data_IF_851995500425
#
_entry.id   IF_851995500425
#
_cell.length_a   1.000
_cell.length_b   1.000
_cell.length_c   1.000
_cell.angle_alpha   90.00
_cell.angle_beta   90.00
_cell.angle_gamma   90.00
#
_symmetry.space_group_name_H-M   'P 1'
#
loop_
_entity.id
_entity.type
_entity.pdbx_description
1 polymer ?
#
# COMPACT_ATOMS: atom_id res chain seq x y z
N UNK A 1 -32.86 -4.67 -1.25
CA UNK A 1 -32.33 -4.81 -2.54
C UNK A 1 -30.56 -4.89 -3.04
N UNK A 2 -29.58 -4.56 -2.49
CA UNK A 2 -28.30 -4.69 -3.30
C UNK A 2 -27.70 -6.21 -2.50
N UNK A 3 -28.16 -6.10 -1.68
CA UNK A 3 -27.55 -8.03 -1.08
C UNK A 3 -28.05 -8.92 -1.62
N UNK A 4 -29.08 -8.98 -2.25
CA UNK A 4 -29.92 -10.34 -2.93
C UNK A 4 -29.31 -10.06 -4.74
N UNK A 5 -28.74 -9.18 -4.67
CA UNK A 5 -28.51 -8.66 -6.09
C UNK A 5 -26.15 -9.21 -6.22
N UNK A 6 -25.76 -8.86 -5.19
CA UNK A 6 -24.66 -9.79 -4.79
C UNK A 6 -24.67 -10.70 -4.44
N UNK A 7 -25.18 -11.33 -3.97
CA UNK A 7 -25.76 -13.12 -3.28
C UNK A 7 -26.01 -13.47 -4.87
N UNK A 8 -26.61 -13.42 -5.86
CA UNK A 8 -27.07 -13.67 -7.32
C UNK A 8 -25.62 -13.75 -7.98
N UNK A 9 -24.70 -12.79 -8.00
CA UNK A 9 -23.77 -12.69 -8.99
C UNK A 9 -22.71 -13.30 -8.21
N UNK A 10 -22.26 -13.52 -6.86
CA UNK A 10 -21.50 -14.68 -6.33
C UNK A 10 -21.92 -16.33 -6.64
N UNK A 11 -23.11 -16.39 -6.79
CA UNK A 11 -23.46 -17.82 -6.84
C UNK A 11 -23.43 -18.39 -8.39
N UNK A 12 -23.85 -17.49 -9.02
CA UNK A 12 -23.54 -17.42 -10.83
C UNK A 12 -22.02 -17.09 -10.73
N UNK A 13 -20.91 -16.83 -10.10
CA UNK A 13 -20.06 -16.34 -10.55
C UNK A 13 -18.98 -17.76 -10.03
N UNK A 14 -19.22 -18.47 -8.98
CA UNK A 14 -18.79 -19.50 -8.22
C UNK A 14 -19.31 -21.22 -9.54
N UNK A 15 -20.50 -20.94 -10.02
CA UNK A 15 -21.02 -22.00 -10.80
C UNK A 15 -19.71 -21.67 -12.14
N UNK A 16 -19.27 -20.82 -12.80
CA UNK A 16 -19.36 -20.58 -13.62
C UNK A 16 -17.71 -21.12 -13.70
N UNK A 17 -17.04 -20.34 -12.49
CA UNK A 17 -15.49 -20.94 -11.75
C UNK A 17 -15.47 -22.28 -12.17
N UNK A 18 -16.23 -23.10 -11.65
CA UNK A 18 -16.40 -24.70 -11.21
C UNK A 18 -16.53 -25.44 -12.69
N UNK A 19 -16.80 -24.67 -13.72
CA UNK A 19 -17.42 -25.43 -14.97
C UNK A 19 -16.34 -25.31 -15.37
N UNK A 20 -15.51 -23.71 -15.40
CA UNK A 20 -14.39 -23.50 -15.89
C UNK A 20 -13.22 -24.58 -15.74
N UNK A 21 -12.84 -24.89 -14.29
CA UNK A 21 -12.02 -25.68 -13.84
C UNK A 21 -12.57 -26.78 -14.38
N UNK A 22 -13.44 -27.61 -14.44
CA UNK A 22 -14.03 -29.63 -14.83
C UNK A 22 -13.67 -29.22 -16.35
N UNK A 23 -14.36 -27.89 -17.03
CA UNK A 23 -13.54 -28.59 -18.32
C UNK A 23 -12.41 -28.35 -18.88
N UNK A 24 -11.74 -27.54 -18.33
CA UNK A 24 -10.44 -27.50 -18.81
C UNK A 24 -9.58 -28.59 -18.10
N UNK A 25 -9.93 -29.37 -16.67
CA UNK A 25 -9.20 -30.55 -16.37
C UNK A 25 -9.53 -31.73 -17.10
N UNK A 26 -10.89 -31.94 -18.14
CA UNK A 26 -11.30 -32.95 -18.77
C UNK A 26 -10.39 -32.94 -20.23
N UNK A 27 -10.12 -31.46 -20.51
CA UNK A 27 -9.27 -31.05 -21.75
C UNK A 27 -8.08 -32.06 -21.50
N UNK A 28 -7.11 -31.05 -20.05
CA UNK A 28 -5.96 -31.74 -19.95
C UNK A 28 -6.04 -33.23 -20.02
N UNK A 29 -7.22 -33.90 -19.24
CA UNK A 29 -7.37 -35.31 -19.12
C UNK A 29 -6.92 -36.23 -20.78
N UNK A 30 -7.82 -35.58 -21.39
CA UNK A 30 -8.22 -36.21 -22.94
C UNK A 30 -6.43 -36.30 -23.36
N UNK A 31 -5.45 -34.88 -22.86
CA UNK A 31 -4.22 -35.08 -24.16
C UNK A 31 -3.52 -36.02 -22.83
N UNK A 32 -3.67 -35.92 -21.73
CA UNK A 32 -2.64 -36.95 -21.28
C UNK A 32 -2.73 -38.00 -21.68
N UNK A 33 -4.31 -39.06 -21.71
CA UNK A 33 -4.59 -40.13 -22.01
C UNK A 33 -4.08 -40.65 -23.39
N UNK A 34 -3.97 -39.39 -24.32
CA UNK A 34 -3.52 -39.49 -25.87
C UNK A 34 -2.03 -39.46 -25.92
N UNK A 35 -1.95 -38.78 -24.91
CA UNK A 35 0.24 -38.60 -24.86
C UNK A 35 0.86 -39.76 -24.34
N UNK A 36 -0.44 -40.55 -23.15
CA UNK A 36 0.37 -41.86 -22.61
C UNK A 36 0.17 -42.81 -23.24
N UNK A 37 -0.48 -42.78 -24.13
CA UNK A 37 -0.63 -44.56 -25.31
C UNK A 37 0.56 -44.29 -25.94
N UNK A 38 1.32 -45.08 -25.73
CA UNK A 38 2.99 -44.78 -25.97
C UNK A 38 3.39 -45.54 -27.08
N UNK A 39 2.51 -46.44 -27.85
CA UNK A 39 3.26 -47.57 -29.09
C UNK A 39 2.77 -47.21 -30.32
N UNK A 40 1.94 -46.35 -30.95
CA UNK A 40 1.54 -46.06 -32.22
C UNK A 40 1.76 -45.04 -32.81
N UNK A 41 1.67 -44.10 -32.61
CA UNK A 41 1.59 -42.41 -33.29
C UNK A 41 2.59 -42.01 -32.75
N UNK A 42 3.34 -40.96 -33.69
CA UNK A 42 3.60 -39.61 -33.98
C UNK A 42 3.52 -38.90 -32.96
N UNK A 43 4.10 -37.76 -32.54
CA UNK A 43 3.82 -36.73 -31.49
C UNK A 43 2.73 -35.49 -32.87
N UNK A 44 2.97 -35.74 -33.63
CA UNK A 44 2.29 -35.04 -34.73
C UNK A 44 1.17 -35.50 -35.07
N UNK A 45 0.44 -36.56 -35.08
CA UNK A 45 -0.29 -37.04 -34.95
C UNK A 45 -1.26 -37.28 -34.32
N UNK A 46 -0.44 -37.08 -32.79
CA UNK A 46 -1.43 -37.09 -31.48
C UNK A 46 -2.09 -35.86 -31.59
N UNK A 47 -1.20 -34.61 -31.87
CA UNK A 47 -1.33 -33.36 -31.84
C UNK A 47 -2.91 -32.85 -32.98
N UNK A 48 -2.62 -33.48 -33.97
CA UNK A 48 -3.49 -33.51 -34.95
C UNK A 48 -5.07 -34.17 -34.12
N UNK A 49 -4.67 -35.00 -33.76
CA UNK A 49 -5.81 -35.78 -33.35
C UNK A 49 -6.72 -35.17 -31.63
N UNK A 50 -5.62 -34.69 -31.09
CA UNK A 50 -6.06 -33.67 -30.04
C UNK A 50 -6.78 -32.32 -30.22
N UNK A 51 -6.28 -32.13 -31.29
CA UNK A 51 -7.25 -30.57 -32.04
C UNK A 51 -8.24 -30.91 -32.84
N UNK A 52 -8.34 -32.26 -33.08
CA UNK A 52 -9.93 -32.58 -33.77
C UNK A 52 -10.70 -32.99 -32.85
N UNK A 53 -10.27 -33.80 -31.48
CA UNK A 53 -11.27 -34.05 -30.43
C UNK A 53 -11.29 -32.99 -29.47
N UNK A 54 -10.81 -32.08 -28.88
CA UNK A 54 -10.58 -31.00 -28.31
C UNK A 54 -11.07 -29.82 -28.35
N UNK A 55 -10.14 -29.35 -29.89
CA UNK A 55 -9.44 -27.66 -30.38
C UNK A 55 -11.16 -26.99 -30.15
N UNK A 56 -12.18 -27.62 -30.33
CA UNK A 56 -13.71 -26.31 -30.12
C UNK A 56 -13.75 -26.22 -28.97
N UNK A 57 -13.69 -27.25 -27.75
CA UNK A 57 -13.89 -27.11 -26.73
C UNK A 57 -12.41 -26.11 -25.98
N UNK A 58 -11.30 -26.13 -26.21
CA UNK A 58 -10.61 -25.35 -26.04
C UNK A 58 -10.92 -23.46 -26.30
N UNK A 59 -11.48 -23.54 -27.49
CA UNK A 59 -11.68 -22.27 -28.05
C UNK A 59 -12.92 -21.62 -27.33
N UNK A 60 -13.78 -22.47 -26.67
CA UNK A 60 -14.62 -22.31 -25.95
C UNK A 60 -14.23 -21.61 -24.29
N UNK A 61 -13.43 -22.36 -24.24
CA UNK A 61 -12.38 -22.01 -22.83
C UNK A 61 -12.17 -20.77 -22.87
N UNK A 62 -10.87 -20.85 -24.35
CA UNK A 62 -10.46 -19.17 -24.40
C UNK A 62 -10.92 -18.05 -24.67
N UNK A 63 -12.38 -18.11 -25.06
CA UNK A 63 -13.28 -17.49 -25.27
C UNK A 63 -13.54 -16.79 -24.26
N UNK A 64 -14.44 -17.69 -23.25
CA UNK A 64 -14.70 -17.77 -22.55
C UNK A 64 -13.61 -16.40 -21.25
N UNK A 65 -12.68 -17.08 -21.05
CA UNK A 65 -11.36 -16.58 -20.77
C UNK A 65 -11.28 -14.79 -21.20
N UNK A 66 -11.72 -14.48 -22.26
CA UNK A 66 -11.03 -13.45 -23.20
C UNK A 66 -12.14 -12.64 -22.25
N UNK A 67 -13.71 -12.87 -22.45
CA UNK A 67 -14.55 -12.44 -22.13
C UNK A 67 -14.42 -11.79 -20.93
N UNK A 68 -13.48 -12.37 -19.97
CA UNK A 68 -13.40 -11.83 -18.50
C UNK A 68 -12.23 -11.16 -18.82
N UNK A 69 -11.08 -11.15 -19.01
CA UNK A 69 -9.89 -10.57 -19.63
C UNK A 69 -10.50 -8.95 -20.04
N UNK A 70 -11.40 -8.82 -20.65
CA UNK A 70 -11.96 -7.63 -21.35
C UNK A 70 -13.14 -6.79 -20.54
N UNK A 71 -13.48 -7.30 -19.52
CA UNK A 71 -14.32 -7.42 -18.23
C UNK A 71 -14.04 -6.32 -17.29
N UNK A 72 -14.86 -4.80 -17.35
CA UNK A 72 -14.58 -3.99 -16.29
C UNK A 72 -15.19 -4.72 -14.76
N UNK A 73 -13.95 -4.57 -13.88
CA UNK A 73 -13.77 -5.26 -12.79
C UNK A 73 -13.79 -3.74 -11.81
N UNK A 74 -15.09 -4.23 -10.70
CA UNK A 74 -15.56 -3.01 -9.56
C UNK A 74 -14.07 -3.18 -8.76
N UNK A 75 -14.04 -2.17 -7.94
CA UNK A 75 -13.18 -2.48 -6.40
C UNK A 75 -14.35 -2.90 -5.37
N UNK A 76 -15.07 -2.82 -5.35
CA UNK A 76 -16.17 -3.55 -4.66
C UNK A 76 -16.30 -4.68 -4.44
N UNK A 77 -15.98 -4.76 -5.11
CA UNK A 77 -16.36 -6.77 -5.49
C UNK A 77 -15.01 -7.41 -6.11
N UNK A 78 -13.61 -6.66 -5.36
CA UNK A 78 -12.26 -7.06 -5.37
C UNK A 78 -11.89 -9.03 -5.05
N UNK A 79 -12.85 -9.29 -3.77
CA UNK A 79 -12.80 -10.35 -2.94
C UNK A 79 -13.00 -11.75 -4.33
N UNK A 80 -14.27 -11.71 -4.94
CA UNK A 80 -15.41 -11.95 -5.78
C UNK A 80 -14.50 -12.05 -7.20
N UNK A 81 -14.11 -10.98 -7.26
CA UNK A 81 -13.24 -10.58 -8.96
C UNK A 81 -12.22 -11.61 -8.73
N UNK A 82 -10.96 -11.64 -7.40
CA UNK A 82 -9.75 -12.29 -7.30
C UNK A 82 -9.89 -13.93 -7.12
N UNK A 83 -11.16 -14.45 -6.92
CA UNK A 83 -11.56 -15.64 -6.90
C UNK A 83 -11.69 -16.23 -8.22
N UNK A 84 -12.12 -15.12 -9.18
CA UNK A 84 -12.89 -15.49 -10.36
C UNK A 84 -11.24 -15.37 -11.49
N UNK A 85 -10.68 -14.55 -10.75
CA UNK A 85 -9.20 -13.98 -11.67
C UNK A 85 -8.27 -15.74 -11.25
N UNK A 86 -8.33 -16.25 -9.79
CA UNK A 86 -7.59 -17.14 -9.44
C UNK A 86 -8.00 -18.41 -10.57
N UNK A 87 -9.28 -18.87 -10.71
CA UNK A 87 -9.53 -19.88 -11.19
C UNK A 87 -8.90 -20.01 -12.90
N UNK A 88 -9.20 -18.50 -13.42
CA UNK A 88 -8.75 -18.21 -15.01
C UNK A 88 -7.31 -18.52 -14.78
N UNK A 89 -6.31 -17.82 -13.84
CA UNK A 89 -4.80 -18.19 -14.10
C UNK A 89 -5.10 -19.66 -14.04
N UNK A 90 -5.84 -20.72 -13.17
CA UNK A 90 -5.13 -22.16 -13.09
C UNK A 90 -5.78 -23.27 -14.43
N UNK A 91 -6.79 -22.17 -15.28
CA UNK A 91 -7.60 -22.46 -16.75
C UNK A 91 -6.07 -22.34 -17.40
N UNK A 92 -5.82 -21.15 -17.47
CA UNK A 92 -4.94 -20.43 -18.66
C UNK A 92 -3.64 -20.91 -18.61
N UNK A 93 -2.76 -21.33 -17.78
CA UNK A 93 -1.63 -21.90 -17.09
C UNK A 93 -1.66 -23.73 -17.79
N UNK A 94 -3.26 -24.20 -17.96
CA UNK A 94 -3.34 -25.96 -17.79
C UNK A 94 -3.27 -25.63 -19.72
N UNK A 95 -4.31 -24.29 -20.15
CA UNK A 95 -4.77 -24.79 -21.23
C UNK A 95 -2.85 -23.97 -22.54
N UNK A 96 -2.16 -23.21 -21.46
CA UNK A 96 -0.73 -23.01 -22.11
C UNK A 96 0.33 -24.58 -22.78
N UNK A 97 -0.08 -25.04 -21.56
CA UNK A 97 0.73 -26.54 -21.34
C UNK A 97 -0.12 -27.30 -22.98
N UNK A 98 -1.02 -27.18 -23.55
CA UNK A 98 -1.60 -28.06 -24.44
C UNK A 98 -0.61 -27.74 -25.68
N UNK A 99 -0.62 -28.68 -26.54
CA UNK A 99 0.17 -28.54 -27.81
C UNK A 99 -1.42 -28.02 -29.31
N UNK A 100 -1.35 -26.90 -28.90
CA UNK A 100 -2.50 -26.06 -29.74
C UNK A 100 -1.59 -24.92 -29.97
N UNK A 101 -0.40 -24.38 -29.82
CA UNK A 101 0.35 -23.55 -30.30
C UNK A 101 -0.64 -21.76 -29.78
N UNK A 102 -1.26 -21.65 -28.65
CA UNK A 102 -2.20 -20.78 -28.16
C UNK A 102 -1.27 -20.06 -27.27
N UNK A 103 -0.12 -19.73 -26.92
CA UNK A 103 0.45 -19.23 -26.08
C UNK A 103 0.87 -17.80 -25.83
N UNK A 104 1.08 -17.28 -26.96
CA UNK A 104 0.97 -15.89 -27.25
C UNK A 104 -0.72 -15.28 -27.19
N UNK A 105 -1.52 -15.94 -27.28
CA UNK A 105 -2.97 -15.12 -27.09
C UNK A 105 -3.65 -15.60 -25.35
N UNK A 106 -2.66 -16.21 -25.20
CA UNK A 106 -2.63 -16.69 -23.50
C UNK A 106 -2.09 -15.39 -22.84
N UNK A 107 -0.70 -15.31 -23.08
CA UNK A 107 -0.49 -14.11 -22.66
C UNK A 107 -0.63 -12.61 -22.54
N UNK A 108 -1.31 -12.54 -23.59
CA UNK A 108 -2.12 -11.22 -23.87
C UNK A 108 -3.21 -11.05 -23.34
N UNK A 109 -4.13 -12.22 -22.93
CA UNK A 109 -5.24 -12.64 -21.71
C UNK A 109 -4.51 -12.47 -20.59
N UNK A 110 -3.36 -12.26 -20.36
CA UNK A 110 -2.89 -12.42 -19.16
C UNK A 110 -2.32 -11.55 -18.67
N UNK A 111 -2.16 -10.47 -19.96
CA UNK A 111 -0.97 -9.02 -19.65
C UNK A 111 -2.61 -8.01 -19.40
N UNK A 112 -3.36 -7.89 -19.97
CA UNK A 112 -5.06 -7.44 -19.82
C UNK A 112 -5.51 -7.72 -17.96
N UNK A 113 -5.59 -9.20 -17.80
CA UNK A 113 -5.94 -9.02 -16.40
C UNK A 113 -4.70 -8.73 -15.36
N UNK A 114 -4.02 -8.66 -15.79
CA UNK A 114 -2.73 -8.10 -14.85
C UNK A 114 -3.05 -6.39 -14.82
N UNK A 115 -3.29 -5.87 -16.03
CA UNK A 115 -4.09 -4.50 -15.74
C UNK A 115 -5.01 -4.23 -15.44
N UNK A 116 -6.15 -4.89 -15.20
CA UNK A 116 -7.22 -4.58 -14.84
C UNK A 116 -7.34 -4.41 -13.17
N UNK A 117 -6.13 -5.68 -12.56
CA UNK A 117 -6.14 -5.40 -11.34
C UNK A 117 -5.56 -4.15 -11.09
N UNK A 118 -4.72 -3.70 -11.76
CA UNK A 118 -4.32 -2.22 -11.70
C UNK A 118 -5.40 -1.04 -11.63
N UNK A 119 -6.22 -1.33 -12.45
CA UNK A 119 -7.34 -0.50 -12.63
C UNK A 119 -8.22 -0.70 -11.44
N UNK A 120 -8.39 -1.81 -10.31
CA UNK A 120 -8.79 -1.75 -9.32
C UNK A 120 -8.58 -0.80 -8.18
N UNK A 121 -7.40 -0.72 -8.41
CA UNK A 121 -6.75 0.49 -7.62
C UNK A 121 -7.25 2.03 -7.50
N UNK A 122 -7.33 2.77 -9.15
CA UNK A 122 -7.78 3.76 -9.18
C UNK A 122 -9.56 3.84 -9.15
N UNK A 123 -10.23 2.70 -9.34
CA UNK A 123 -11.60 2.85 -8.42
C UNK A 123 -12.24 2.91 -7.35
N UNK A 124 -10.56 2.38 -6.20
CA UNK A 124 -10.58 2.43 -5.15
C UNK A 124 -11.66 3.62 -4.49
N UNK A 125 -12.29 3.96 -3.55
CA UNK A 125 -12.96 5.30 -3.46
C UNK A 125 -11.81 5.67 -2.65
N UNK A 126 -11.37 7.27 -2.76
CA UNK A 126 -10.89 8.42 -2.86
C UNK A 126 -11.80 8.51 -1.62
N UNK A 127 -11.16 8.64 -0.23
CA UNK A 127 -12.56 9.00 1.38
C UNK A 127 -12.72 10.52 0.96
N UNK A 128 -12.86 11.14 -0.29
CA UNK A 128 -12.83 12.47 -0.39
C UNK A 128 -14.59 12.94 0.30
N UNK A 129 -15.07 11.93 0.22
CA UNK A 129 -16.72 11.77 0.22
C UNK A 129 -17.19 11.15 2.27
N UNK A 130 -16.78 12.28 2.90
CA UNK A 130 -17.91 11.64 4.15
C UNK A 130 -16.93 11.83 5.53
N UNK A 131 -16.34 12.12 6.52
CA UNK A 131 -16.47 12.50 7.73
C UNK A 131 -15.87 11.41 8.42
N UNK A 132 -14.95 10.10 8.05
CA UNK A 132 -14.36 9.36 8.61
C UNK A 132 -12.94 8.59 7.76
N UNK A 133 -11.58 10.05 8.71
CA UNK A 133 -10.73 9.40 7.96
C UNK A 133 -10.18 8.27 8.23
N UNK A 134 -10.58 7.24 7.78
CA UNK A 134 -10.11 5.69 8.17
C UNK A 134 -8.39 6.55 7.62
N UNK A 135 -7.54 5.36 8.70
CA UNK A 135 -6.18 5.09 9.22
C UNK A 135 -5.67 4.56 7.73
N UNK A 136 -6.45 4.04 7.20
CA UNK A 136 -5.94 3.22 5.99
C UNK A 136 -6.87 3.64 4.71
N UNK A 137 -5.99 3.85 3.59
CA UNK A 137 -6.62 3.68 2.60
C UNK A 137 -7.90 2.77 1.77
N UNK A 138 -8.75 3.28 1.44
CA UNK A 138 -9.53 1.74 0.85
C UNK A 138 -8.55 1.32 -0.57
N UNK A 139 -7.58 2.07 -1.42
CA UNK A 139 -6.56 1.36 -2.23
C UNK A 139 -5.65 0.53 -1.84
N UNK A 140 -5.42 0.51 -0.37
CA UNK A 140 -4.31 0.02 0.03
C UNK A 140 -4.75 -1.56 0.60
N UNK A 141 -6.17 -1.14 1.07
CA UNK A 141 -7.10 -2.96 1.41
C UNK A 141 -7.16 -3.30 -0.04
N UNK A 142 -6.90 -3.00 -1.63
CA UNK A 142 -7.39 -3.39 -2.34
C UNK A 142 -6.18 -4.09 -3.11
N UNK A 143 -5.16 -3.56 -2.70
CA UNK A 143 -3.48 -3.87 -2.84
C UNK A 143 -3.22 -5.02 -2.17
N UNK A 144 -3.41 -5.16 -0.98
CA UNK A 144 -3.29 -6.36 -0.06
C UNK A 144 -3.70 -7.51 -0.45
N UNK A 145 -5.23 -7.39 -1.25
CA UNK A 145 -5.82 -8.02 -1.66
C UNK A 145 -5.36 -9.43 -2.58
N UNK A 146 -4.66 -8.13 -3.84
CA UNK A 146 -4.16 -7.97 -4.99
C UNK A 146 -2.80 -9.16 -4.94
N UNK A 147 -1.71 -8.41 -3.48
CA UNK A 147 -0.66 -9.06 -3.54
C UNK A 147 -0.87 -10.22 -2.94
N UNK A 148 -1.61 -10.62 -1.68
CA UNK A 148 -1.95 -11.92 -1.33
C UNK A 148 -2.17 -12.91 -2.70
N UNK A 149 -3.03 -12.31 -3.70
CA UNK A 149 -3.59 -13.48 -4.97
C UNK A 149 -2.40 -13.70 -5.73
N UNK A 150 -1.84 -12.50 -5.93
CA UNK A 150 -0.69 -12.81 -7.05
C UNK A 150 0.66 -13.69 -6.25
N UNK A 151 0.85 -13.83 -4.81
CA UNK A 151 1.53 -14.73 -4.14
C UNK A 151 1.38 -15.75 -3.97
N UNK A 152 0.08 -16.10 -3.32
CA UNK A 152 -0.71 -17.70 -4.08
C UNK A 152 -0.82 -18.52 -5.73
N UNK A 153 -0.17 -17.50 -6.63
CA UNK A 153 -0.39 -17.71 -7.75
C UNK A 153 1.01 -17.57 -8.61
N UNK A 154 2.26 -17.16 -8.01
CA UNK A 154 3.39 -16.90 -8.43
C UNK A 154 3.35 -17.40 -9.75
N UNK A 155 4.18 -18.88 -9.47
CA UNK A 155 4.38 -20.10 -10.61
C UNK A 155 4.08 -19.62 -11.49
N UNK A 156 2.38 -19.69 -11.35
CA UNK A 156 1.65 -20.00 -12.33
C UNK A 156 1.46 -18.58 -13.60
N UNK A 157 1.21 -17.41 -12.36
CA UNK A 157 1.31 -16.08 -13.77
C UNK A 157 2.50 -15.98 -14.31
N UNK A 158 3.88 -16.29 -13.70
CA UNK A 158 5.15 -16.00 -14.40
C UNK A 158 5.09 -17.38 -15.46
N UNK A 159 5.26 -18.53 -15.65
CA UNK A 159 5.03 -18.94 -16.81
C UNK A 159 4.21 -18.52 -17.54
N UNK A 160 3.14 -18.20 -17.49
CA UNK A 160 2.08 -18.05 -18.61
C UNK A 160 2.53 -16.61 -19.07
N UNK A 161 3.45 -15.66 -18.00
CA UNK A 161 3.72 -14.13 -18.68
C UNK A 161 4.79 -14.43 -19.44
N UNK A 162 5.99 -15.53 -19.14
CA UNK A 162 7.10 -15.51 -19.99
C UNK A 162 7.10 -16.36 -21.07
N UNK A 163 6.30 -16.71 -21.85
CA UNK A 163 5.98 -16.59 -23.30
C UNK A 163 5.27 -16.15 -24.30
N UNK A 164 5.31 -15.14 -23.69
CA UNK A 164 5.09 -14.01 -24.85
C UNK A 164 6.16 -12.51 -24.59
N UNK A 165 5.52 -11.30 -25.30
CA UNK A 165 6.74 -10.63 -25.06
C UNK A 165 6.33 -9.62 -23.85
N UNK A 166 5.38 -10.43 -22.78
CA UNK A 166 4.79 -9.05 -21.76
C UNK A 166 6.46 -9.08 -20.83
N UNK A 167 6.72 -7.47 -20.80
CA UNK A 167 7.79 -6.95 -19.97
C UNK A 167 7.26 -6.96 -18.70
N UNK A 168 5.58 -6.59 -18.38
CA UNK A 168 5.45 -6.22 -17.47
C UNK A 168 5.44 -7.12 -16.35
N UNK A 169 6.67 -6.90 -15.21
CA UNK A 169 6.49 -7.45 -13.69
C UNK A 169 5.08 -7.50 -12.97
N UNK A 170 4.14 -8.27 -12.76
CA UNK A 170 2.67 -8.13 -12.20
C UNK A 170 3.00 -7.25 -10.57
N UNK A 171 4.29 -7.48 -10.33
CA UNK A 171 3.99 -7.60 -8.84
C UNK A 171 4.51 -5.74 -8.78
N UNK A 172 5.47 -5.58 -9.27
CA UNK A 172 6.23 -3.66 -9.63
C UNK A 172 5.14 -3.04 -10.43
N UNK A 173 4.32 -3.50 -11.34
CA UNK A 173 3.18 -2.80 -11.75
C UNK A 173 2.32 -1.97 -11.38
N UNK A 174 1.73 -3.12 -10.88
CA UNK A 174 0.39 -2.58 -9.30
C UNK A 174 1.13 -2.30 -8.15
N UNK A 175 2.17 -2.11 -7.74
CA UNK A 175 2.67 -1.78 -6.54
C UNK A 175 2.96 -0.01 -7.12
N UNK A 176 3.21 0.25 -8.69
CA UNK A 176 3.68 1.26 -8.70
C UNK A 176 2.04 2.37 -9.04
N UNK A 177 0.87 1.65 -9.36
CA UNK A 177 0.02 2.08 -9.38
C UNK A 177 -0.90 2.62 -8.01
N UNK A 178 -0.66 1.53 -7.17
CA UNK A 178 -0.67 2.17 -5.53
C UNK A 178 0.22 2.77 -5.24
N UNK A 179 1.29 3.39 -5.36
CA UNK A 179 1.57 4.49 -4.71
C UNK A 179 1.23 5.21 -5.68
N UNK A 180 0.89 5.35 -6.95
CA UNK A 180 1.07 6.88 -7.62
C UNK A 180 -0.87 6.59 -7.06
N UNK A 181 -2.02 6.15 -7.23
CA UNK A 181 -3.24 6.26 -6.83
C UNK A 181 -2.57 6.80 -5.16
N UNK A 182 -2.19 6.63 -4.06
CA UNK A 182 -2.42 6.93 -2.83
C UNK A 182 -1.40 8.76 -2.56
N UNK A 183 -0.55 8.55 -3.51
CA UNK A 183 0.37 10.22 -3.45
C UNK A 183 -1.19 10.67 -3.85
N UNK A 184 -1.79 10.89 -4.98
CA UNK A 184 -2.47 11.85 -5.55
C UNK A 184 -3.50 12.06 -4.59
N UNK A 185 -4.18 10.67 -3.81
CA UNK A 185 -5.22 11.22 -2.54
C UNK A 185 -4.91 11.48 -1.85
N UNK A 186 -3.63 11.63 -1.34
CA UNK A 186 -3.25 11.86 -0.31
C UNK A 186 -3.08 13.55 -0.17
N UNK A 187 -2.29 13.98 -1.50
CA UNK A 187 -1.97 15.35 -1.89
C UNK A 187 -3.55 16.07 -2.03
N UNK A 188 -4.33 15.51 -2.77
CA UNK A 188 -5.73 16.01 -2.89
C UNK A 188 -6.28 16.54 -1.32
N UNK A 189 -6.31 15.02 -0.27
CA UNK A 189 -6.70 15.70 1.20
C UNK A 189 -6.61 16.38 1.78
N UNK A 190 -5.15 16.52 2.01
CA UNK A 190 -4.30 17.15 2.22
C UNK A 190 -3.48 18.46 1.93
N UNK A 191 -4.31 18.87 1.10
CA UNK A 191 -3.70 20.34 0.06
C UNK A 191 -3.29 21.72 0.68
N UNK A 192 -2.70 21.61 1.59
CA UNK A 192 -2.39 22.73 2.91
C UNK A 192 -1.49 22.27 4.03
N UNK A 193 -1.75 20.84 4.25
CA UNK A 193 -1.03 20.01 5.53
C UNK A 193 -0.27 19.02 4.92
N UNK A 194 1.05 19.23 4.32
CA UNK A 194 2.11 18.58 3.91
C UNK A 194 2.27 17.25 4.94
N UNK A 195 2.76 18.08 6.10
CA UNK A 195 3.07 17.19 7.21
C UNK A 195 1.72 16.07 7.64
N UNK A 196 0.34 16.60 7.11
CA UNK A 196 -0.72 15.41 7.63
C UNK A 196 -0.23 14.41 5.78
N UNK A 197 -0.21 15.05 4.95
CA UNK A 197 -0.01 14.20 3.89
C UNK A 197 1.09 12.92 4.11
N UNK A 198 2.09 13.03 4.61
CA UNK A 198 3.32 12.28 4.97
C UNK A 198 2.55 11.24 5.89
N UNK A 199 1.82 11.50 7.19
CA UNK A 199 1.04 10.43 7.93
C UNK A 199 0.31 9.74 7.12
N UNK A 200 -0.87 10.32 6.52
CA UNK A 200 -1.43 9.29 5.48
C UNK A 200 -0.77 8.27 5.10
N UNK A 201 0.19 8.72 4.07
CA UNK A 201 1.22 7.60 3.15
C UNK A 201 1.79 6.97 4.15
N UNK A 202 2.51 7.68 5.32
CA UNK A 202 3.11 6.17 6.17
C UNK A 202 2.03 5.35 7.09
N UNK A 203 0.85 5.78 7.27
CA UNK A 203 0.04 4.94 7.73
C UNK A 203 -0.24 3.46 6.72
N UNK A 204 -0.31 4.21 5.61
CA UNK A 204 -0.54 2.87 4.35
C UNK A 204 0.27 2.12 4.00
N UNK A 205 1.39 2.78 3.87
CA UNK A 205 3.04 1.78 3.71
C UNK A 205 3.04 1.23 5.11
N UNK A 206 3.08 1.45 6.21
CA UNK A 206 3.01 0.64 7.50
C UNK A 206 2.02 -0.01 7.72
N UNK A 207 1.39 -0.52 7.49
CA UNK A 207 0.04 -0.94 7.08
C UNK A 207 0.35 -2.33 5.69
N UNK A 208 0.57 -2.06 4.70
CA UNK A 208 1.14 -2.87 3.96
C UNK A 208 2.53 -3.86 4.43
N UNK A 209 3.52 -2.98 5.10
CA UNK A 209 4.60 -3.63 5.57
C UNK A 209 4.39 -4.58 6.80
N UNK A 210 3.37 -4.20 7.43
CA UNK A 210 2.97 -5.13 8.42
C UNK A 210 2.46 -6.35 8.26
N UNK A 211 1.46 -6.87 7.03
CA UNK A 211 1.13 -7.23 6.24
C UNK A 211 2.18 -8.39 5.52
N UNK A 212 2.75 -7.85 4.83
CA UNK A 212 4.66 -8.51 4.33
C UNK A 212 5.49 -9.32 5.12
N UNK A 213 4.69 -8.74 7.02
CA UNK A 213 5.90 -9.71 7.56
C UNK A 213 4.88 -10.34 8.77
N UNK A 214 3.31 -10.70 7.88
CA UNK A 214 3.09 -11.88 9.42
C UNK A 214 3.36 -13.18 9.22
N UNK A 215 3.79 -13.64 10.57
CA UNK A 215 3.82 -15.17 10.66
C UNK A 215 3.39 -15.88 9.86
N UNK A 216 3.71 -16.70 8.87
CA UNK A 216 3.02 -17.59 7.85
C UNK A 216 2.67 -17.33 6.14
N UNK A 217 3.27 -15.57 6.15
CA UNK A 217 3.36 -15.01 5.07
C UNK A 217 4.43 -15.23 4.35
N UNK A 218 3.93 -16.27 3.04
CA UNK A 218 5.40 -16.67 1.96
C UNK A 218 5.57 -15.51 1.23
N UNK A 219 4.86 -14.16 1.64
CA UNK A 219 5.66 -13.37 0.46
C UNK A 219 7.03 -12.69 0.47
N UNK A 220 8.13 -13.11 -0.58
CA UNK A 220 9.47 -12.49 0.07
C UNK A 220 9.87 -12.36 -1.71
N UNK A 221 8.95 -10.94 -2.15
CA UNK A 221 9.43 -10.35 -3.26
C UNK A 221 10.57 -9.30 -2.74
N UNK A 222 11.85 -10.04 -2.67
CA UNK A 222 12.70 -8.75 -2.19
C UNK A 222 13.19 -7.24 -2.84
N UNK A 223 12.99 -7.01 -3.89
CA UNK A 223 12.75 -5.86 -4.35
C UNK A 223 11.58 -5.17 -4.16
N UNK A 224 10.29 -5.47 -4.08
CA UNK A 224 8.91 -4.53 -3.37
C UNK A 224 9.28 -4.66 -2.27
N UNK A 225 9.96 -5.24 -1.01
CA UNK A 225 10.09 -4.67 0.36
C UNK A 225 11.55 -3.83 0.27
N UNK A 226 12.36 -3.69 -0.06
CA UNK A 226 13.39 -2.88 -0.64
C UNK A 226 12.84 -1.90 -0.75
N UNK A 227 12.07 -1.74 -2.01
CA UNK A 227 11.33 -0.27 -2.47
C UNK A 227 10.33 0.34 -0.94
N UNK A 228 9.44 -0.60 -0.52
CA UNK A 228 8.22 -0.40 0.82
C UNK A 228 9.76 0.26 1.62
N UNK A 229 10.29 -0.15 1.92
CA UNK A 229 11.33 0.11 3.27
C UNK A 229 12.15 1.64 3.09
N UNK A 230 12.49 2.36 1.15
CA UNK A 230 12.72 3.09 0.96
C UNK A 230 11.64 4.15 1.61
N UNK A 231 10.57 3.82 0.84
CA UNK A 231 9.27 4.56 0.78
C UNK A 231 9.30 4.77 2.33
N UNK A 232 8.81 3.68 3.38
CA UNK A 232 8.80 4.79 4.90
C UNK A 232 9.52 5.55 5.18
N UNK A 233 10.78 5.09 4.71
CA UNK A 233 12.15 6.27 4.86
C UNK A 233 11.50 7.46 4.47
N UNK A 234 11.66 7.58 3.53
CA UNK A 234 11.33 8.78 2.77
C UNK A 234 10.00 9.58 3.22
N UNK A 235 9.21 9.25 3.60
CA UNK A 235 7.65 9.53 3.99
C UNK A 235 7.90 9.95 5.66
N UNK A 236 8.61 9.16 6.67
CA UNK A 236 9.05 9.73 7.69
C UNK A 236 9.92 10.64 7.91
N UNK A 237 10.98 11.27 6.25
CA UNK A 237 12.00 11.98 6.61
C UNK A 237 11.18 13.30 6.28
N UNK A 238 10.26 12.88 5.02
CA UNK A 238 9.27 14.08 4.63
C UNK A 238 8.73 14.56 6.18
N UNK A 239 8.03 14.20 6.59
CA UNK A 239 7.24 14.21 7.99
C UNK A 239 8.06 14.68 8.79
N UNK A 240 8.78 14.54 9.64
CA UNK A 240 10.05 15.59 10.07
C UNK A 240 10.93 17.16 9.72
N UNK A 241 10.75 16.76 8.16
CA UNK A 241 11.34 17.94 7.53
C UNK A 241 10.39 18.75 7.82
N UNK A 242 8.83 18.77 7.63
CA UNK A 242 8.21 19.76 7.12
C UNK A 242 7.23 20.13 8.51
N UNK A 243 7.27 19.32 9.12
CA UNK A 243 6.30 19.48 10.82
C UNK A 243 7.76 19.95 11.84
N UNK A 244 8.58 19.21 12.29
CA UNK A 244 9.33 19.64 13.33
C UNK A 244 10.51 19.98 13.74
N UNK A 245 11.60 19.91 12.30
CA UNK A 245 12.37 20.28 12.27
C UNK A 245 12.71 22.16 11.93
N UNK A 246 11.61 22.97 11.43
CA UNK A 246 11.45 24.14 11.07
C UNK A 246 11.08 24.86 12.60
N UNK A 247 10.67 24.04 13.62
CA UNK A 247 10.19 24.06 14.46
C UNK A 247 11.48 24.39 15.77
N UNK A 248 12.28 23.17 15.33
CA UNK A 248 13.58 22.90 16.21
C UNK A 248 14.46 24.40 16.00
N UNK A 249 14.72 24.40 14.30
CA UNK A 249 15.36 25.82 13.88
C UNK A 249 14.94 26.72 14.70
N UNK A 250 13.53 27.24 14.95
CA UNK A 250 13.25 28.79 15.42
C UNK A 250 13.78 28.83 16.97
N UNK A 251 14.46 27.60 17.46
CA UNK A 251 15.31 27.48 18.92
C UNK A 251 16.50 28.30 18.53
N UNK A 252 17.00 27.94 17.35
CA UNK A 252 18.61 27.84 16.57
C UNK A 252 18.82 29.53 15.57
N UNK A 253 17.51 30.22 15.51
CA UNK A 253 18.04 31.50 14.88
C UNK A 253 18.94 32.20 15.47
N UNK A 254 19.85 32.52 14.44
CA UNK A 254 20.77 33.47 14.85
C UNK A 254 22.56 33.37 15.28
N UNK A 255 23.16 34.12 14.94
CA UNK A 255 24.92 33.43 15.78
C UNK A 255 24.87 33.79 17.01
N UNK A 256 25.52 32.17 17.14
CA UNK A 256 25.77 32.45 18.93
C UNK A 256 25.29 31.65 19.88
N UNK A 257 25.69 30.43 20.40
CA UNK A 257 24.94 29.89 21.58
C UNK A 257 25.35 30.99 22.69
N UNK A 258 25.79 32.01 22.51
CA UNK A 258 25.63 32.89 23.44
C UNK A 258 24.97 34.25 24.27
N UNK A 259 23.58 33.99 23.05
CA UNK A 259 22.38 35.19 23.34
C UNK A 259 21.10 34.86 22.86
N UNK A 260 20.89 33.27 23.40
CA UNK A 260 19.26 33.31 23.40
C UNK A 260 18.58 34.61 23.35
N UNK A 261 17.21 34.58 22.57
CA UNK A 261 16.40 35.76 22.70
C UNK A 261 15.07 35.59 23.01
N UNK A 262 14.53 36.13 24.21
CA UNK A 262 13.02 35.59 24.46
C UNK A 262 11.92 35.68 23.32
N UNK A 263 12.22 36.39 22.12
CA UNK A 263 11.09 35.97 21.13
C UNK A 263 11.28 34.87 20.26
N UNK A 264 12.57 33.95 20.51
CA UNK A 264 12.89 32.54 20.39
C UNK A 264 12.06 31.49 21.00
N UNK A 265 12.51 31.54 22.54
CA UNK A 265 10.92 30.78 23.12
C UNK A 265 9.40 31.46 22.71
N UNK A 266 9.24 32.31 22.60
CA UNK A 266 7.64 32.73 22.15
C UNK A 266 7.11 31.89 20.71
N UNK A 267 8.30 31.94 19.82
CA UNK A 267 8.03 31.18 18.57
C UNK A 267 7.75 29.80 18.34
N UNK A 268 8.67 29.18 18.80
CA UNK A 268 8.84 28.09 19.15
C UNK A 268 7.70 26.83 20.63
N UNK A 269 6.92 28.27 20.79
CA UNK A 269 5.73 27.72 21.87
C UNK A 269 4.76 27.91 21.19
N UNK A 270 4.60 29.06 20.31
CA UNK A 270 3.55 29.16 19.41
C UNK A 270 3.51 28.06 17.96
N UNK A 271 4.79 27.74 17.90
CA UNK A 271 4.64 26.58 16.31
C UNK A 271 4.36 25.34 17.81
N UNK A 272 5.03 24.85 18.68
CA UNK A 272 4.52 23.60 19.13
C UNK A 272 3.15 23.68 19.67
N UNK A 273 2.26 24.66 20.13
CA UNK A 273 1.25 24.72 20.22
C UNK A 273 -0.02 24.50 18.72
N UNK A 274 0.34 24.92 18.26
CA UNK A 274 0.00 25.04 16.53
C UNK A 274 0.03 23.52 16.20
N UNK A 275 1.26 23.12 16.23
CA UNK A 275 1.22 21.58 15.95
C UNK A 275 0.26 20.40 16.95
N UNK A 276 0.88 20.69 17.89
CA UNK A 276 -0.20 19.62 19.25
C UNK A 276 -1.99 19.73 18.47
N UNK A 277 -2.34 21.34 18.39
CA UNK A 277 -3.47 21.27 18.26
C UNK A 277 -3.99 20.51 16.66
N UNK A 278 -3.30 20.19 15.69
CA UNK A 278 -3.46 19.52 14.37
C UNK A 278 -3.09 17.75 14.69
N UNK A 279 -1.83 17.03 15.40
CA UNK A 279 -1.48 16.09 15.94
C UNK A 279 -2.15 15.19 16.79
N UNK A 280 -3.07 16.08 17.45
CA UNK A 280 -4.14 14.93 18.68
C UNK A 280 -5.19 14.27 17.78
N UNK A 281 -6.09 14.95 16.92
CA UNK A 281 -6.61 14.94 16.28
C UNK A 281 -6.34 13.69 15.54
N UNK A 282 -5.10 13.43 14.66
CA UNK A 282 -4.56 12.61 13.33
C UNK A 282 -4.70 11.22 13.97
N UNK A 283 -5.03 10.29 13.17
CA UNK A 283 -5.51 9.15 13.60
C UNK A 283 -4.32 8.24 12.85
N UNK A 284 -2.91 7.59 13.64
CA UNK A 284 -1.91 6.74 13.09
C UNK A 284 -1.79 5.32 13.74
N UNK A 285 -1.40 4.34 12.79
CA UNK A 285 -1.56 3.07 12.77
C UNK A 285 -0.17 2.88 14.61
N UNK A 286 -0.98 1.60 15.17
CA UNK A 286 -0.39 1.09 16.46
C UNK A 286 1.09 0.75 16.49
N UNK A 287 1.53 0.52 15.64
CA UNK A 287 2.88 -0.11 15.48
C UNK A 287 4.22 1.73 14.97
N UNK A 288 3.28 2.12 14.37
CA UNK A 288 4.22 3.64 13.91
C UNK A 288 4.08 4.87 15.08
N UNK A 289 2.71 4.46 15.92
CA UNK A 289 2.57 6.04 16.73
C UNK A 289 3.69 5.69 17.60
N UNK A 290 4.11 5.12 18.18
CA UNK A 290 5.14 4.98 19.42
C UNK A 290 6.58 5.54 18.79
N UNK A 291 6.82 5.01 17.87
CA UNK A 291 8.31 5.12 17.53
C UNK A 291 8.09 6.83 16.69
N UNK A 292 7.41 7.52 16.18
CA UNK A 292 7.11 8.43 15.88
C UNK A 292 7.13 9.63 17.11
N UNK A 293 6.38 9.62 17.89
CA UNK A 293 6.42 9.82 19.79
C UNK A 293 8.03 9.68 20.23
N UNK A 294 8.80 8.91 20.01
CA UNK A 294 10.22 8.52 20.84
C UNK A 294 11.45 9.55 19.68
N UNK A 295 11.08 9.77 18.63
CA UNK A 295 11.91 10.43 17.65
C UNK A 295 11.53 12.00 17.41
N UNK A 296 10.35 12.47 17.95
CA UNK A 296 9.75 13.64 18.10
C UNK A 296 10.52 14.02 19.38
N UNK A 297 10.22 13.45 20.14
CA UNK A 297 10.77 13.70 21.72
C UNK A 297 12.39 14.07 21.95
N UNK A 298 13.12 12.58 21.09
CA UNK A 298 14.39 12.70 20.61
C UNK A 298 15.08 14.26 19.98
N UNK A 299 14.31 14.80 18.83
CA UNK A 299 14.21 15.61 18.23
C UNK A 299 14.04 17.27 18.85
N UNK A 300 12.90 17.42 19.69
CA UNK A 300 12.54 18.32 20.19
C UNK A 300 13.15 19.02 21.77
N UNK A 301 13.04 17.70 22.00
CA UNK A 301 13.39 18.14 23.92
C UNK A 301 14.61 18.51 24.16
N UNK A 302 15.47 18.29 23.26
CA UNK A 302 16.89 17.79 23.54
C UNK A 302 17.69 19.57 23.53
N UNK A 303 17.07 20.02 22.18
CA UNK A 303 17.68 21.37 21.69
C UNK A 303 16.34 22.41 22.61
N UNK A 304 15.59 21.97 23.17
CA UNK A 304 14.55 22.56 23.68
C UNK A 304 15.51 22.77 25.64
N UNK A 305 15.70 21.51 25.87
CA UNK A 305 16.51 21.70 27.31
C UNK A 305 17.73 22.69 27.50
N UNK A 306 18.75 22.27 26.17
CA UNK A 306 20.03 23.52 25.76
C UNK A 306 19.36 24.84 25.69
N UNK A 307 18.29 24.94 25.03
CA UNK A 307 18.14 26.48 24.77
C UNK A 307 17.74 27.09 26.09
N UNK A 308 17.23 26.29 26.91
CA UNK A 308 16.33 27.02 28.52
C UNK A 308 17.70 27.18 28.90
N UNK A 309 18.60 26.07 29.38
CA UNK A 309 19.73 26.14 30.12
C UNK A 309 20.26 27.51 29.44
N UNK A 310 20.68 27.73 28.30
CA UNK A 310 21.78 29.09 28.29
C UNK A 310 21.01 30.58 28.28
N UNK A 311 19.28 30.56 28.34
CA UNK A 311 18.84 31.71 28.18
C UNK A 311 18.98 31.87 30.14
N UNK A 312 19.00 30.57 30.91
CA UNK A 312 19.17 30.84 31.94
C UNK A 312 20.21 31.42 32.61
N UNK A 313 21.38 30.86 31.77
CA UNK A 313 22.60 31.06 32.27
C UNK A 313 22.94 32.71 31.47
N UNK A 314 22.17 33.46 30.93
CA UNK A 314 22.26 34.51 30.29
C UNK A 314 21.78 35.67 31.49
N UNK A 315 20.86 35.40 31.87
CA UNK A 315 20.04 36.10 32.34
C UNK A 315 20.64 36.23 34.27
N UNK A 316 21.79 35.05 34.86
CA UNK A 316 22.11 35.65 36.24
C UNK A 316 23.37 36.88 35.89
N UNK A 317 23.26 37.75 34.92
CA UNK A 317 24.05 39.02 34.71
C UNK A 317 23.38 40.13 35.37
N UNK A 318 21.70 39.79 35.31
CA UNK A 318 21.21 41.14 35.51
C UNK A 318 20.11 40.26 36.91
N UNK A 319 19.80 41.48 38.08
CA UNK A 319 19.50 41.17 39.35
C UNK A 319 18.35 40.33 39.78
N UNK A 320 18.78 39.00 39.77
CA UNK A 320 17.61 37.41 40.13
C UNK A 320 16.16 38.10 40.51
N UNK A 321 16.01 39.36 41.30
CA UNK A 321 14.72 39.75 42.19
C UNK A 321 13.43 40.79 41.31
N UNK A 322 14.35 41.32 40.61
CA UNK A 322 13.41 42.13 39.58
C UNK A 322 13.04 41.52 38.12
N UNK A 323 13.43 40.18 37.83
CA UNK A 323 12.87 39.70 36.41
C UNK A 323 11.56 38.86 36.68
N UNK A 324 11.73 37.71 38.10
CA UNK A 324 11.02 36.58 38.09
C UNK A 324 9.64 36.85 38.76
N UNK A 325 9.49 38.32 39.04
CA UNK A 325 8.04 38.59 39.25
C UNK A 325 7.20 39.34 38.27
N UNK A 326 7.72 39.35 36.83
CA UNK A 326 7.18 40.12 35.92
C UNK A 326 6.52 39.61 34.97
N UNK A 327 7.24 38.54 34.45
CA UNK A 327 6.44 37.71 33.20
C UNK A 327 6.71 36.29 33.29
N UNK A 328 6.18 35.49 34.30
CA UNK A 328 5.96 33.76 33.92
C UNK A 328 5.02 34.03 32.85
N UNK A 329 5.11 34.14 31.81
CA UNK A 329 3.55 34.27 30.78
C UNK A 329 3.37 32.79 30.95
N UNK A 330 1.86 32.71 31.20
CA UNK A 330 1.11 31.46 31.04
C UNK A 330 1.74 30.52 30.38
N UNK A 331 1.80 30.40 29.21
CA UNK A 331 2.36 29.89 28.49
C UNK A 331 4.31 28.78 28.10
N UNK A 332 4.93 29.04 29.57
CA UNK A 332 5.90 28.49 28.50
C UNK A 332 5.99 27.13 29.46
N UNK A 333 6.54 26.15 28.40
CA UNK A 333 6.36 25.06 29.38
C UNK A 333 7.92 24.25 29.40
N UNK A 334 7.80 23.75 30.84
CA UNK A 334 9.16 22.90 31.08
C UNK A 334 9.02 21.75 29.98
N UNK A 335 10.74 21.51 29.95
CA UNK A 335 10.98 20.14 28.97
C UNK A 335 10.50 18.60 29.26
N UNK A 336 10.01 18.67 30.66
CA UNK A 336 8.86 17.18 31.28
C UNK A 336 7.35 17.52 30.65
N UNK A 337 7.43 18.65 30.82
CA UNK A 337 5.60 18.65 29.82
C UNK A 337 5.39 18.58 28.50
N UNK A 338 6.52 19.31 27.84
CA UNK A 338 6.81 19.05 26.46
C UNK A 338 6.96 17.52 25.87
N UNK A 339 7.41 16.83 26.95
CA UNK A 339 7.80 15.28 26.92
C UNK A 339 6.25 14.69 27.11
N UNK A 340 5.62 14.96 28.11
CA UNK A 340 4.47 14.27 28.57
C UNK A 340 3.59 14.69 27.45
N UNK A 341 3.30 16.04 26.79
CA UNK A 341 2.62 16.38 25.91
C UNK A 341 2.55 15.84 24.55
N UNK A 342 3.79 15.26 24.00
CA UNK A 342 4.19 14.52 23.11
C UNK A 342 3.73 13.73 22.99
N UNK A 343 3.94 13.07 24.27
CA UNK A 343 2.76 11.47 24.84
C UNK A 343 1.90 11.15 24.38
N UNK A 344 1.01 12.43 24.26
CA UNK A 344 -0.68 12.44 23.78
C UNK A 344 -0.86 12.46 22.52
N UNK A 345 -0.22 12.68 21.54
CA UNK A 345 -0.38 12.77 19.64
C UNK A 345 -0.52 11.61 19.62
N UNK A 346 -1.77 11.42 18.31
CA UNK A 346 -2.14 9.82 17.67
C UNK A 346 -2.96 9.39 18.69
N UNK A 347 -3.54 9.97 19.42
CA UNK A 347 -4.47 9.25 20.91
C UNK A 347 -5.84 9.02 20.48
N UNK A 348 -6.68 10.06 18.73
CA UNK A 348 -7.57 9.89 18.27
C UNK A 348 -8.16 8.77 17.71
#
# INVERSE_FOLDING_TARGET
MYSLRSELLVAESTDIVIKLKVATALVCFIWRELNGQSQQLCQEVKEECFSLVAGQSVEKLLEVARSFSEASWCACHVKEVLTTVDALVDVLYNLQGLPLNRSGEIAVMSCKMVANLSGLLDQAASGIDNSEESTIHPATVVFNQVLEFLDSNTDMVQLILATGDCTVDPYSHVFDCWVSKLEEDAKKMCQAEKDREYIILLNNACDVWQMMRHPGASFWNVELVSRLICMIQRYRRGYFEECWVPLVLSLLKEDYPKNPRSSSLAEFTQGFVSICQRQMTWKVVPSLKYELRDEIKNLVVTPYKAFLHALQGNRRGLSLKRLMSRRRSQNEYTAEQLENKIGEFFES
#
